data_IF_640934385778
#
_entry.id   IF_640934385778
#
_cell.length_a   1.000
_cell.length_b   1.000
_cell.length_c   1.000
_cell.angle_alpha   90.00
_cell.angle_beta   90.00
_cell.angle_gamma   90.00
#
_symmetry.space_group_name_H-M   'P 1'
#
loop_
_entity.id
_entity.type
_entity.pdbx_description
1 polymer ?
#
# COMPACT_ATOMS: atom_id res chain seq x y z
N UNK A 1 -3.72 0.55 14.42
CA UNK A 1 -5.07 0.00 14.99
C UNK A 1 -6.17 0.98 14.17
N UNK A 2 -7.42 0.96 13.81
CA UNK A 2 -8.42 1.17 12.94
C UNK A 2 -9.24 2.28 13.69
N UNK A 3 -9.93 2.99 12.62
CA UNK A 3 -11.54 4.03 13.63
C UNK A 3 -12.17 3.67 12.09
N UNK A 4 -13.32 3.44 12.87
CA UNK A 4 -14.46 3.60 11.97
C UNK A 4 -15.05 4.99 11.74
N UNK A 5 -15.30 4.98 10.73
CA UNK A 5 -15.51 6.25 9.93
C UNK A 5 -17.15 7.02 10.11
N UNK A 6 -17.09 7.65 10.48
CA UNK A 6 -18.89 8.10 10.70
C UNK A 6 -19.16 8.60 8.83
N UNK A 7 -20.26 7.33 8.22
CA UNK A 7 -20.24 7.95 6.93
C UNK A 7 -20.79 8.89 6.69
N UNK A 8 -22.36 9.76 7.49
CA UNK A 8 -22.71 10.90 7.82
C UNK A 8 -22.19 12.18 7.56
N UNK A 9 -21.38 11.87 8.50
CA UNK A 9 -20.18 13.51 7.91
C UNK A 9 -18.98 12.85 7.05
N UNK A 10 -18.95 12.07 6.33
CA UNK A 10 -17.90 11.56 5.70
C UNK A 10 -17.94 12.57 4.36
N UNK A 11 -16.85 13.48 4.15
CA UNK A 11 -16.81 13.98 2.50
C UNK A 11 -16.98 13.33 1.39
N UNK A 12 -16.98 11.88 1.59
CA UNK A 12 -17.06 10.93 0.34
C UNK A 12 -18.04 10.20 0.20
N UNK A 13 -19.45 10.27 1.23
CA UNK A 13 -20.55 10.12 1.54
C UNK A 13 -21.00 9.46 -0.13
N UNK A 14 -21.50 10.47 -0.64
CA UNK A 14 -22.11 10.37 -2.04
C UNK A 14 -21.39 9.33 -3.51
N UNK A 15 -20.11 9.42 -3.24
CA UNK A 15 -19.27 8.85 -4.16
C UNK A 15 -19.26 7.29 -3.56
N UNK A 16 -18.89 7.31 -2.06
CA UNK A 16 -19.42 5.86 -2.09
C UNK A 16 -21.10 5.10 -1.94
N UNK A 17 -21.71 5.94 -2.10
CA UNK A 17 -23.25 5.49 -2.10
C UNK A 17 -23.45 5.20 -3.67
N UNK A 18 -22.69 5.88 -4.49
CA UNK A 18 -22.99 5.60 -5.89
C UNK A 18 -22.35 4.24 -6.38
N UNK A 19 -21.31 4.04 -5.29
CA UNK A 19 -20.66 2.88 -6.34
C UNK A 19 -20.25 1.07 -5.21
N UNK A 20 -20.94 1.97 -3.77
CA UNK A 20 -20.86 0.35 -3.06
C UNK A 20 -22.03 -0.73 -3.65
N UNK A 21 -22.79 -0.08 -4.47
CA UNK A 21 -23.89 -1.18 -4.84
C UNK A 21 -23.54 -1.84 -6.72
N UNK A 22 -22.63 -1.60 -6.89
CA UNK A 22 -22.05 -1.97 -8.34
C UNK A 22 -21.21 -3.46 -8.13
N UNK A 23 -21.56 -4.15 -9.22
CA UNK A 23 -20.41 -5.60 -9.00
C UNK A 23 -19.62 -5.51 -9.28
N UNK A 24 -19.18 -4.60 -10.11
CA UNK A 24 -17.38 -3.74 -10.27
C UNK A 24 -16.97 -2.58 -10.16
N UNK A 25 -16.70 -2.01 -9.03
CA UNK A 25 -16.51 -1.06 -8.38
C UNK A 25 -15.08 -0.62 -8.20
N UNK A 26 -14.16 -1.04 -9.10
CA UNK A 26 -12.64 -1.18 -9.63
C UNK A 26 -12.83 -0.74 -10.41
N UNK A 27 -11.65 -0.07 -10.81
CA UNK A 27 -10.98 0.36 -12.09
C UNK A 27 -9.15 0.10 -11.97
N UNK A 28 -8.53 -0.49 -12.92
CA UNK A 28 -6.84 -0.32 -12.93
C UNK A 28 -6.45 1.16 -14.01
N UNK A 29 -5.05 1.40 -13.26
CA UNK A 29 -4.31 2.44 -13.99
C UNK A 29 -2.99 2.16 -14.01
N UNK A 30 -2.46 2.67 -15.12
CA UNK A 30 -1.16 1.86 -15.63
C UNK A 30 -0.37 3.42 -16.10
N UNK A 31 0.84 3.45 -15.30
CA UNK A 31 1.44 4.88 -15.97
C UNK A 31 3.16 4.39 -15.68
N UNK A 32 4.26 5.03 -16.59
CA UNK A 32 5.00 5.16 -16.59
C UNK A 32 5.62 5.94 -15.73
N UNK A 33 6.39 5.55 -14.50
CA UNK A 33 7.23 6.14 -13.34
C UNK A 33 8.65 6.59 -13.97
N UNK A 34 9.21 7.39 -13.44
CA UNK A 34 10.61 7.71 -13.76
C UNK A 34 11.10 7.43 -12.79
N UNK A 35 12.00 6.11 -12.43
CA UNK A 35 12.86 5.72 -11.38
C UNK A 35 14.23 5.84 -11.16
N UNK A 36 14.74 7.26 -12.10
CA UNK A 36 15.68 7.34 -12.11
C UNK A 36 16.73 7.59 -11.13
N UNK A 37 15.98 8.74 -10.09
CA UNK A 37 16.56 8.89 -8.91
C UNK A 37 16.55 7.92 -7.49
N UNK A 38 15.10 6.81 -7.69
CA UNK A 38 15.39 5.96 -6.59
C UNK A 38 16.41 5.16 -7.09
N UNK A 39 16.65 4.54 -8.24
CA UNK A 39 18.22 3.60 -9.00
C UNK A 39 19.46 4.35 -8.74
N UNK A 40 19.29 5.35 -8.58
CA UNK A 40 20.88 5.79 -8.42
C UNK A 40 20.99 5.76 -7.09
N UNK A 41 20.00 6.30 -6.11
CA UNK A 41 20.02 6.17 -4.54
C UNK A 41 20.30 5.02 -4.19
N UNK A 42 19.96 3.77 -4.93
CA UNK A 42 19.97 2.16 -4.35
C UNK A 42 22.07 1.80 -4.54
N UNK A 43 21.94 2.57 -5.83
CA UNK A 43 23.30 2.57 -6.03
C UNK A 43 24.19 2.80 -4.85
N UNK A 44 24.13 3.96 -4.56
CA UNK A 44 24.98 4.47 -4.18
C UNK A 44 24.90 4.23 -2.85
N UNK A 45 23.57 3.76 -1.78
CA UNK A 45 23.54 3.03 -0.63
C UNK A 45 23.52 1.59 -0.78
N UNK A 46 23.88 1.25 -2.04
CA UNK A 46 24.00 -0.07 -1.47
C UNK A 46 22.62 -1.28 -1.53
N UNK A 47 21.41 -0.68 -1.45
CA UNK A 47 20.28 -1.32 -1.15
C UNK A 47 19.51 -1.94 -2.41
N UNK A 48 18.47 -3.30 -1.70
CA UNK A 48 17.74 -3.83 -3.27
C UNK A 48 17.07 -2.76 -3.82
N UNK A 49 16.94 -2.52 -4.83
CA UNK A 49 15.77 -1.80 -5.98
C UNK A 49 14.61 -2.20 -5.42
N UNK A 50 14.15 -3.21 -5.55
CA UNK A 50 12.99 -4.01 -4.90
C UNK A 50 12.46 -3.41 -3.79
N UNK A 51 12.98 -3.37 -2.57
CA UNK A 51 12.86 -2.93 -1.22
C UNK A 51 13.05 -0.98 -1.25
N UNK A 52 13.72 -0.73 -1.92
CA UNK A 52 13.60 0.97 -2.27
C UNK A 52 12.11 0.82 -3.02
N UNK A 53 11.64 0.64 -3.82
CA UNK A 53 10.37 0.57 -4.40
C UNK A 53 9.14 0.27 -3.44
N UNK A 54 9.31 -0.80 -2.93
CA UNK A 54 8.24 -1.37 -2.09
C UNK A 54 8.20 -0.09 -0.86
N UNK A 55 9.22 0.23 0.03
CA UNK A 55 9.60 1.35 0.89
C UNK A 55 8.34 2.46 0.67
N UNK A 56 8.98 3.25 -0.54
CA UNK A 56 8.36 4.49 -1.41
C UNK A 56 6.92 4.16 -1.20
N UNK A 57 6.73 3.02 -2.04
CA UNK A 57 4.69 2.83 -2.61
C UNK A 57 4.01 2.76 -1.01
N UNK A 58 4.85 2.02 -0.12
CA UNK A 58 3.91 1.98 0.98
C UNK A 58 4.08 3.16 2.42
N UNK A 59 5.45 3.80 1.89
CA UNK A 59 4.60 5.28 2.38
C UNK A 59 3.90 6.20 2.11
N UNK A 60 3.90 6.32 0.68
CA UNK A 60 2.97 7.15 -0.07
C UNK A 60 1.21 6.50 -0.03
N UNK A 61 1.18 5.09 0.00
CA UNK A 61 0.06 4.63 0.47
C UNK A 61 -0.22 5.16 1.89
N UNK A 62 0.73 4.96 2.76
CA UNK A 62 0.26 5.26 4.23
C UNK A 62 -0.11 6.95 4.49
N UNK A 63 0.84 7.71 3.48
CA UNK A 63 0.24 9.19 3.76
C UNK A 63 -1.04 9.61 3.53
N UNK A 64 -1.60 8.66 2.45
CA UNK A 64 -3.08 9.14 1.96
C UNK A 64 -4.02 7.95 2.49
N UNK A 65 -5.15 8.67 3.12
CA UNK A 65 -5.73 8.23 4.23
C UNK A 65 -7.07 7.36 3.36
N UNK A 66 -7.29 7.39 2.20
CA UNK A 66 -8.05 6.52 0.95
C UNK A 66 -7.44 5.53 0.82
N UNK A 67 -6.22 5.09 1.02
CA UNK A 67 -5.45 3.95 0.55
C UNK A 67 -5.30 3.10 1.79
N UNK A 68 -5.45 4.04 2.92
CA UNK A 68 -5.99 3.36 4.22
C UNK A 68 -7.53 2.67 4.66
N UNK A 69 -8.57 3.37 3.72
CA UNK A 69 -9.85 3.04 4.17
C UNK A 69 -9.98 1.50 3.91
N UNK A 70 -11.13 0.94 4.09
CA UNK A 70 -11.61 -0.19 4.31
C UNK A 70 -13.25 -0.52 4.26
N UNK A 71 -14.05 -1.48 3.49
CA UNK A 71 -14.84 -1.93 3.77
C UNK A 71 -15.25 -3.07 4.93
N UNK A 72 -15.63 -3.07 5.79
CA UNK A 72 -15.98 -4.86 6.83
C UNK A 72 -17.22 -4.01 7.34
N UNK A 73 -18.28 -5.56 7.21
CA UNK A 73 -19.24 -5.65 7.75
C UNK A 73 -20.41 -4.48 7.89
N UNK A 74 -20.27 -3.75 6.14
CA UNK A 74 -21.34 -2.70 5.97
C UNK A 74 -20.12 -1.15 6.87
N UNK A 75 -19.92 -1.47 7.34
CA UNK A 75 -18.73 -0.03 8.36
C UNK A 75 -17.70 0.21 7.38
N UNK A 76 -17.25 1.58 7.27
CA UNK A 76 -16.25 2.18 6.61
C UNK A 76 -14.99 2.56 8.04
N UNK A 77 -13.99 1.55 7.39
CA UNK A 77 -13.17 1.76 8.69
C UNK A 77 -11.59 2.31 7.52
N UNK A 78 -10.80 3.29 8.59
CA UNK A 78 -9.81 3.82 8.11
C UNK A 78 -8.56 3.10 8.87
N UNK A 79 -7.76 2.50 8.56
CA UNK A 79 -6.96 1.90 9.28
C UNK A 79 -5.44 3.21 9.41
N UNK A 80 -4.34 3.30 10.63
CA UNK A 80 -3.75 3.78 11.38
C UNK A 80 -2.30 3.91 10.26
N UNK A 81 -2.15 2.43 10.08
CA UNK A 81 -1.18 2.17 9.25
C UNK A 81 -1.67 0.30 8.15
N UNK A 82 -1.06 0.72 7.40
CA UNK A 82 -1.00 -0.20 5.84
C UNK A 82 0.08 -1.10 6.12
N UNK A 83 0.39 -1.94 6.26
CA UNK A 83 1.55 -3.29 6.31
C UNK A 83 1.97 -3.67 5.03
N UNK A 84 3.03 -3.79 4.05
CA UNK A 84 3.12 -4.38 2.95
C UNK A 84 2.49 -6.33 2.72
N UNK A 85 2.44 -6.29 1.66
CA UNK A 85 2.31 -7.96 0.92
C UNK A 85 2.31 -8.09 -0.41
N UNK A 86 3.27 -8.55 -0.31
CA UNK A 86 4.55 -8.66 -1.53
C UNK A 86 4.55 -9.80 -1.97
N UNK A 87 4.92 -10.60 -3.17
CA UNK A 87 5.62 -11.57 -3.88
C UNK A 87 7.11 -11.61 -3.73
N UNK A 88 7.63 -12.91 -3.58
CA UNK A 88 9.17 -13.64 -3.74
C UNK A 88 9.12 -14.65 -4.63
N UNK A 89 10.10 -14.94 -5.31
CA UNK A 89 10.21 -15.88 -6.22
C UNK A 89 11.10 -16.81 -5.51
N UNK A 90 10.86 -18.11 -5.67
CA UNK A 90 11.23 -19.24 -4.90
C UNK A 90 11.70 -20.28 -6.02
N UNK A 91 12.20 -21.77 -5.64
CA UNK A 91 12.28 -22.58 -6.98
C UNK A 91 11.26 -23.04 -7.57
N UNK A 92 11.69 -23.61 -8.73
CA UNK A 92 10.82 -23.75 -10.04
C UNK A 92 9.63 -23.63 -10.39
N UNK A 93 10.31 -22.20 -10.75
CA UNK A 93 9.09 -21.26 -10.85
C UNK A 93 8.29 -20.76 -10.08
N UNK A 94 7.74 -21.02 -9.12
CA UNK A 94 6.81 -20.67 -8.20
C UNK A 94 7.57 -19.57 -7.11
N UNK A 95 6.00 -18.64 -6.48
CA UNK A 95 5.91 -17.69 -5.76
C UNK A 95 5.45 -17.91 -4.68
N UNK A 96 6.01 -17.01 -3.76
CA UNK A 96 5.70 -17.02 -2.22
C UNK A 96 5.08 -15.50 -1.25
N UNK A 97 3.64 -15.35 -1.19
CA UNK A 97 3.43 -13.95 -0.38
C UNK A 97 3.93 -13.77 1.19
N UNK A 98 4.78 -12.99 1.25
CA UNK A 98 5.53 -12.69 2.54
C UNK A 98 4.11 -11.21 3.06
N UNK A 99 4.82 -11.27 4.14
CA UNK A 99 4.02 -10.11 4.53
C UNK A 99 4.99 -9.56 6.06
N UNK A 100 5.18 -8.39 5.72
CA UNK A 100 5.96 -7.12 6.49
C UNK A 100 5.60 -6.33 7.37
N UNK A 101 6.33 -5.71 8.61
CA UNK A 101 5.53 -4.97 8.98
C UNK A 101 6.61 -3.84 8.46
N UNK A 102 5.28 -2.86 8.35
CA UNK A 102 5.70 -1.12 7.85
C UNK A 102 6.44 -0.36 8.83
N UNK A 103 7.53 0.54 8.51
CA UNK A 103 8.32 1.21 9.58
C UNK A 103 8.28 2.42 8.65
N UNK A 104 8.34 3.54 9.34
CA UNK A 104 8.93 5.33 8.64
C UNK A 104 10.37 5.15 8.74
N UNK A 105 10.52 4.97 9.54
CA UNK A 105 12.44 4.42 9.06
C UNK A 105 12.77 3.29 7.96
N UNK A 106 13.04 3.89 6.99
CA UNK A 106 13.95 2.95 5.89
C UNK A 106 14.53 1.90 6.26
N UNK A 107 15.41 1.94 7.29
CA UNK A 107 16.43 0.91 7.40
C UNK A 107 15.35 0.00 8.31
N UNK A 108 14.64 0.07 9.51
CA UNK A 108 13.80 -0.66 10.12
C UNK A 108 12.63 -1.02 9.00
N UNK A 109 12.00 -0.74 8.18
CA UNK A 109 11.80 -1.40 7.04
C UNK A 109 12.51 -2.20 6.33
N UNK A 110 13.42 -1.75 5.83
CA UNK A 110 14.24 -2.98 4.83
C UNK A 110 14.75 -4.05 6.09
N UNK A 111 15.29 -4.37 7.58
CA UNK A 111 14.78 -5.24 8.20
C UNK A 111 14.01 -6.04 8.62
N UNK A 112 12.39 -5.36 8.16
CA UNK A 112 10.69 -6.04 8.57
C UNK A 112 10.90 -6.76 7.15
N UNK A 113 11.71 -6.22 5.90
CA UNK A 113 10.53 -6.92 4.88
C UNK A 113 12.22 -7.48 4.40
N UNK A 114 12.78 -8.81 4.64
CA UNK A 114 13.74 -9.91 4.44
C UNK A 114 13.41 -10.92 3.67
#
# INVERSE_FOLDING_TARGET
MSREIDIERWPRKRQYDFFKDFDYPHFNISANIDITEAFHYTKTKKTSLFKTILYVSMKTINAIPEFRTRIRDNRIIEHDVIHPSFTVDVEDNQFSFCNADYDEDINRFFLNAE
#
